data_IF_295131422131
#
_entry.id   IF_295131422131
#
_cell.length_a   1.000
_cell.length_b   1.000
_cell.length_c   1.000
_cell.angle_alpha   90.00
_cell.angle_beta   90.00
_cell.angle_gamma   90.00
#
_symmetry.space_group_name_H-M   'P 1'
#
loop_
_entity.id
_entity.type
_entity.pdbx_description
1 polymer ?
#
# COMPACT_ATOMS: atom_id res chain seq x y z
N UNK A 1 -7.19 16.31 0.24
CA UNK A 1 -6.85 15.20 0.70
C UNK A 1 -7.83 13.85 0.47
N UNK A 2 -7.24 13.01 -0.15
CA UNK A 2 -8.20 11.60 0.02
C UNK A 2 -7.67 10.42 0.56
N UNK A 3 -8.60 10.17 1.36
CA UNK A 3 -8.80 8.95 1.87
C UNK A 3 -9.11 7.33 1.58
N UNK A 4 -8.67 6.71 1.34
CA UNK A 4 -9.17 4.90 0.88
C UNK A 4 -9.08 4.14 2.05
N UNK A 5 -9.65 3.57 2.61
CA UNK A 5 -9.54 2.68 3.63
C UNK A 5 -9.99 1.20 3.15
N UNK A 6 -9.40 -0.09 3.32
CA UNK A 6 -9.34 -1.56 3.00
C UNK A 6 -9.11 -2.00 4.08
N UNK A 7 -9.76 -3.16 4.08
CA UNK A 7 -9.71 -3.80 5.35
C UNK A 7 -9.63 -5.33 4.78
N UNK A 8 -9.49 -6.69 5.26
CA UNK A 8 -9.29 -7.72 5.27
C UNK A 8 -9.04 -8.83 6.42
N UNK A 9 -9.82 -9.64 6.63
CA UNK A 9 -9.85 -10.75 7.53
C UNK A 9 -8.91 -12.11 7.04
N UNK A 10 -7.32 -12.22 7.70
CA UNK A 10 -6.60 -12.99 6.69
C UNK A 10 -6.44 -14.30 7.64
N UNK A 11 -6.36 -15.68 7.55
CA UNK A 11 -6.39 -16.56 8.43
C UNK A 11 -4.94 -16.92 8.33
N UNK A 12 -3.73 -15.97 8.85
CA UNK A 12 -2.16 -16.40 9.26
C UNK A 12 -1.97 -15.34 10.58
N UNK A 13 -0.77 -15.43 11.08
CA UNK A 13 -0.32 -15.32 12.18
C UNK A 13 -0.28 -13.87 11.80
N UNK A 14 -0.36 -12.82 12.96
CA UNK A 14 -0.23 -11.56 12.58
C UNK A 14 1.59 -11.11 12.52
N UNK A 15 2.41 -11.95 13.25
CA UNK A 15 3.97 -11.84 12.50
C UNK A 15 4.21 -12.06 11.26
N UNK A 16 3.39 -12.71 10.83
CA UNK A 16 4.08 -13.44 9.23
C UNK A 16 3.00 -12.60 8.53
N UNK A 17 2.02 -12.07 8.51
CA UNK A 17 1.10 -11.07 7.70
C UNK A 17 1.62 -9.89 7.51
N UNK A 18 2.78 -9.04 8.84
CA UNK A 18 3.14 -8.29 8.76
C UNK A 18 4.31 -8.13 7.81
N UNK A 19 5.40 -9.06 8.13
CA UNK A 19 6.76 -9.80 7.62
C UNK A 19 6.20 -9.38 5.97
N UNK A 20 5.01 -10.45 5.37
CA UNK A 20 4.83 -10.49 3.85
C UNK A 20 4.29 -9.16 3.73
N UNK A 21 3.64 -8.20 4.22
CA UNK A 21 3.30 -7.29 3.47
C UNK A 21 4.14 -5.41 3.48
N UNK A 22 5.22 -5.76 4.41
CA UNK A 22 6.17 -4.95 4.95
C UNK A 22 7.31 -5.38 3.83
N UNK A 23 7.40 -6.54 2.96
CA UNK A 23 8.80 -6.85 2.13
C UNK A 23 8.18 -6.08 0.54
N UNK A 24 8.76 -5.56 0.29
CA UNK A 24 7.84 -4.71 -0.98
C UNK A 24 8.55 -5.80 -2.28
N UNK A 25 9.07 -6.68 -2.55
CA UNK A 25 8.75 -7.76 -3.56
C UNK A 25 7.72 -8.45 -3.25
N UNK A 26 6.98 -8.71 -1.92
CA UNK A 26 5.78 -9.23 -2.29
C UNK A 26 4.97 -8.43 -3.06
N UNK A 27 4.75 -6.90 -2.95
CA UNK A 27 3.85 -6.24 -3.97
C UNK A 27 3.43 -6.30 -5.11
N UNK A 28 4.43 -6.88 -5.57
CA UNK A 28 4.27 -7.45 -7.47
C UNK A 28 3.28 -8.16 -7.29
N UNK A 29 3.34 -9.22 -6.42
CA UNK A 29 2.28 -10.12 -6.69
C UNK A 29 0.90 -9.99 -6.28
N UNK A 30 0.87 -8.86 -5.03
CA UNK A 30 -0.53 -9.11 -4.55
C UNK A 30 -0.97 -7.33 -4.89
N UNK A 31 -0.33 -6.65 -5.09
CA UNK A 31 -0.87 -5.01 -5.50
C UNK A 31 -0.73 -4.72 -6.98
N UNK A 32 -2.05 -5.11 -7.44
CA UNK A 32 -2.65 -4.73 -8.71
C UNK A 32 -2.03 -3.48 -9.37
N UNK A 33 -1.46 -2.01 -8.95
CA UNK A 33 -0.78 -1.38 -9.39
C UNK A 33 0.69 -1.75 -8.94
N UNK A 34 1.58 -2.27 -9.10
CA UNK A 34 2.53 -2.37 -8.71
C UNK A 34 3.45 -2.81 -9.82
N UNK A 35 4.08 -2.00 -10.39
CA UNK A 35 4.84 -2.29 -11.65
C UNK A 35 6.25 -2.81 -11.67
N UNK A 36 6.89 -2.46 -11.00
CA UNK A 36 8.20 -2.57 -10.42
C UNK A 36 8.92 -2.10 -9.56
N UNK A 37 10.17 -2.17 -8.87
CA UNK A 37 10.66 -2.10 -7.54
C UNK A 37 12.04 -1.75 -8.09
N UNK A 38 12.78 -0.76 -7.31
CA UNK A 38 14.15 -0.45 -7.35
C UNK A 38 14.28 -0.33 -5.29
N UNK A 39 15.79 -0.64 -5.40
CA UNK A 39 16.13 -0.13 -3.67
C UNK A 39 15.87 -1.35 -2.82
N UNK A 40 15.81 -0.94 -1.42
CA UNK A 40 15.17 -2.29 -0.51
C UNK A 40 14.13 -3.26 -0.55
N UNK A 41 14.07 -4.22 -1.36
CA UNK A 41 13.28 -4.82 -1.59
C UNK A 41 12.80 -6.09 -1.31
N UNK A 42 14.13 -6.76 -0.64
CA UNK A 42 14.28 -8.26 -0.33
C UNK A 42 13.94 -8.51 1.25
N UNK A 43 13.44 -7.87 1.76
CA UNK A 43 13.08 -8.02 3.01
C UNK A 43 12.00 -6.71 4.10
N UNK A 44 11.70 -7.10 4.85
CA UNK A 44 10.64 -6.09 5.57
C UNK A 44 11.24 -4.52 6.07
N UNK A 45 10.71 -3.37 5.35
CA UNK A 45 11.33 -2.81 5.37
C UNK A 45 11.25 -2.02 6.66
N UNK A 46 12.78 -1.60 7.20
CA UNK A 46 13.15 -0.59 8.64
C UNK A 46 12.74 0.70 8.64
N UNK A 47 12.73 1.42 9.66
CA UNK A 47 12.80 2.82 9.60
C UNK A 47 13.66 3.29 8.92
N UNK A 48 13.14 4.38 7.86
CA UNK A 48 13.83 5.35 7.19
C UNK A 48 14.47 4.41 5.43
N UNK A 49 14.42 3.37 5.86
CA UNK A 49 14.63 2.50 4.11
C UNK A 49 13.65 3.07 3.43
N UNK A 50 14.26 3.01 2.36
CA UNK A 50 13.79 3.85 0.85
C UNK A 50 13.54 2.79 -0.15
N UNK A 51 12.10 3.01 -0.89
CA UNK A 51 12.03 2.01 -1.92
C UNK A 51 11.20 2.71 -3.29
N UNK A 52 11.58 2.91 -4.09
CA UNK A 52 11.10 3.83 -5.37
C UNK A 52 10.32 2.40 -6.01
N UNK A 53 8.83 2.72 -6.23
CA UNK A 53 8.17 1.72 -6.81
C UNK A 53 7.48 2.76 -8.08
N UNK A 54 7.61 1.91 -9.32
CA UNK A 54 6.58 2.23 -10.83
C UNK A 54 5.40 1.59 -10.35
N UNK A 55 4.68 2.63 -10.55
CA UNK A 55 2.74 2.08 -10.37
C UNK A 55 2.14 2.25 -11.95
N UNK A 56 0.79 2.15 -11.87
CA UNK A 56 -0.07 2.31 -12.63
C UNK A 56 -1.33 2.37 -11.88
N UNK A 57 -1.87 3.44 -12.09
CA UNK A 57 -3.42 3.62 -10.95
C UNK A 57 -3.96 4.29 -11.91
N UNK A 58 -5.10 4.01 -11.99
CA UNK A 58 -6.18 4.35 -12.96
C UNK A 58 -5.83 4.86 -14.28
N UNK A 59 -5.31 3.74 -14.75
CA UNK A 59 -4.52 4.09 -16.35
C UNK A 59 -3.75 4.83 -16.38
N UNK A 60 -3.02 5.37 -15.37
CA UNK A 60 -1.99 6.02 -15.04
C UNK A 60 -0.71 5.52 -14.82
N UNK A 61 0.04 5.75 -15.39
CA UNK A 61 2.10 5.64 -15.18
C UNK A 61 2.62 6.53 -14.28
N UNK A 62 3.71 6.14 -13.38
CA UNK A 62 4.53 7.18 -12.80
C UNK A 62 5.52 5.98 -12.07
N UNK A 63 6.48 7.14 -11.01
CA UNK A 63 6.72 6.41 -10.00
C UNK A 63 6.70 7.32 -9.02
N UNK A 64 6.94 6.56 -7.60
CA UNK A 64 6.80 7.36 -6.23
C UNK A 64 7.84 6.07 -5.83
N UNK A 65 8.59 7.42 -4.70
CA UNK A 65 9.49 7.09 -3.96
C UNK A 65 8.84 7.18 -2.40
N UNK A 66 9.06 6.02 -1.76
CA UNK A 66 8.61 6.08 -0.67
C UNK A 66 9.78 5.48 0.39
N UNK A 67 9.24 6.01 1.57
CA UNK A 67 10.11 5.84 2.88
C UNK A 67 9.55 5.42 4.04
N UNK A 68 10.30 4.54 5.12
CA UNK A 68 9.23 3.92 6.37
C UNK A 68 9.25 5.28 7.19
N UNK A 69 8.20 5.51 7.50
CA UNK A 69 8.23 6.58 8.31
C UNK A 69 7.78 5.89 10.05
N UNK A 70 7.06 4.75 10.20
CA UNK A 70 6.47 4.25 11.35
C UNK A 70 6.88 2.93 11.04
N UNK A 71 7.31 2.16 12.46
CA UNK A 71 7.59 0.41 12.26
C UNK A 71 7.30 0.07 13.91
N UNK A 72 5.49 -0.48 13.93
CA UNK A 72 5.97 -1.30 15.35
C UNK A 72 5.27 -2.44 15.50
N UNK A 73 6.65 -3.60 15.25
CA UNK A 73 5.68 -4.95 14.96
C UNK A 73 5.49 -5.77 15.99
N UNK A 74 4.23 -6.56 15.66
CA UNK A 74 3.66 -7.10 14.26
C UNK A 74 2.26 -6.10 14.10
N UNK A 75 2.25 -4.61 14.52
CA UNK A 75 1.22 -4.07 14.45
C UNK A 75 0.56 -2.58 13.91
N UNK A 76 1.79 -2.21 13.60
CA UNK A 76 1.57 -0.88 12.61
C UNK A 76 2.98 -0.71 11.76
N UNK A 77 2.70 -0.11 10.82
CA UNK A 77 3.91 0.46 9.57
C UNK A 77 3.12 1.34 8.98
N UNK A 78 4.08 2.31 8.77
CA UNK A 78 3.23 3.17 7.59
C UNK A 78 4.84 4.27 6.68
N UNK A 79 4.16 4.19 5.21
CA UNK A 79 5.41 4.97 4.14
C UNK A 79 4.80 6.09 3.76
N UNK A 80 5.79 7.05 3.52
CA UNK A 80 5.57 8.76 2.71
C UNK A 80 6.18 8.32 1.77
N UNK A 81 5.76 8.87 0.45
CA UNK A 81 5.77 8.78 -1.01
C UNK A 81 6.17 9.97 -1.31
N UNK A 82 6.75 10.70 -2.52
CA UNK A 82 6.39 11.12 -3.36
C UNK A 82 6.77 10.84 -4.52
N UNK A 83 5.55 11.59 -4.91
CA UNK A 83 5.07 10.97 -6.93
C UNK A 83 6.26 12.05 -7.82
N UNK A 84 7.20 11.50 -8.56
CA UNK A 84 7.64 12.03 -9.60
C UNK A 84 6.77 13.37 -10.41
N UNK A 85 5.93 12.97 -11.16
CA UNK A 85 5.18 13.86 -11.39
C UNK A 85 4.51 14.82 -10.60
N UNK A 86 4.54 14.77 -9.75
CA UNK A 86 3.98 15.89 -8.36
C UNK A 86 2.68 14.83 -7.83
N UNK A 87 2.52 15.29 -6.56
CA UNK A 87 1.20 14.76 -5.78
C UNK A 87 2.32 13.69 -4.38
N UNK A 88 1.70 13.59 -3.56
CA UNK A 88 2.02 12.87 -2.24
C UNK A 88 1.33 12.01 -1.83
N UNK A 89 1.84 11.12 -1.63
CA UNK A 89 0.87 9.95 -0.15
C UNK A 89 1.39 9.23 1.06
N UNK A 90 0.68 8.58 1.97
CA UNK A 90 1.01 7.61 2.98
C UNK A 90 -0.11 6.81 2.85
N UNK A 91 0.93 5.59 3.18
CA UNK A 91 0.43 4.25 3.28
C UNK A 91 0.37 3.92 4.46
N UNK A 92 -0.83 3.55 5.34
CA UNK A 92 -0.48 3.48 6.95
C UNK A 92 -1.12 1.71 6.76
N UNK A 93 -0.76 0.47 7.75
CA UNK A 93 -0.75 -0.61 7.64
C UNK A 93 -1.02 -0.67 9.04
N UNK A 94 -2.59 -1.25 9.47
CA UNK A 94 -2.63 -1.90 11.12
C UNK A 94 -3.36 -3.03 10.78
N UNK A 95 -2.50 -3.76 11.97
CA UNK A 95 -2.58 -5.52 12.37
C UNK A 95 -2.75 -5.86 13.35
N UNK A 96 -4.14 -6.13 14.02
CA UNK A 96 -4.23 -7.19 14.75
C UNK A 96 -4.92 -8.38 14.88
N UNK A 97 -4.24 -9.30 16.43
CA UNK A 97 -4.71 -10.68 16.06
C UNK A 97 -6.43 -10.49 16.35
N UNK A 98 -6.84 -11.28 15.09
CA UNK A 98 -8.25 -12.04 15.87
C UNK A 98 -8.64 -13.17 15.37
N UNK A 99 -9.10 -13.65 16.48
CA UNK A 99 -9.57 -15.30 16.65
C UNK A 99 -7.92 -16.40 16.12
N UNK A 100 -8.04 -17.08 15.15
CA UNK A 100 -7.01 -17.92 14.36
C UNK A 100 -6.10 -17.37 13.64
N UNK A 101 -6.23 -15.64 12.99
CA UNK A 101 -5.74 -14.60 12.13
C UNK A 101 -5.80 -13.31 12.41
N UNK A 102 -5.68 -12.90 11.55
CA UNK A 102 -4.99 -11.45 11.52
C UNK A 102 -6.44 -10.46 11.03
N UNK A 103 -6.55 -9.41 11.60
CA UNK A 103 -7.42 -7.86 10.85
C UNK A 103 -6.00 -7.16 10.77
N UNK A 104 -6.46 -7.37 8.78
CA UNK A 104 -5.34 -6.55 8.49
C UNK A 104 -5.90 -5.45 7.80
N UNK A 105 -5.45 -4.15 8.19
CA UNK A 105 -6.40 -2.04 7.66
C UNK A 105 -4.90 -1.54 6.76
N UNK A 106 -5.54 -0.99 5.46
CA UNK A 106 -4.69 -0.93 5.00
C UNK A 106 -5.30 0.54 4.51
N UNK A 107 -5.04 1.51 4.81
CA UNK A 107 -5.05 3.23 4.80
C UNK A 107 -4.40 3.94 4.06
N UNK A 108 -4.61 4.28 2.25
CA UNK A 108 -3.98 5.37 1.51
C UNK A 108 -4.52 6.60 1.51
N UNK A 109 -3.73 7.77 2.39
CA UNK A 109 -3.94 8.90 2.05
C UNK A 109 -3.12 9.41 1.22
N UNK A 110 -3.87 10.37 0.23
CA UNK A 110 -3.14 11.07 -0.68
C UNK A 110 -3.63 12.58 -1.57
N UNK A 111 -2.57 13.23 -1.53
CA UNK A 111 -2.94 14.55 -2.41
C UNK A 111 -2.42 15.01 -3.68
N UNK A 112 -3.32 15.32 -4.85
CA UNK A 112 -2.75 15.65 -6.29
C UNK A 112 -2.20 16.52 -6.39
N UNK A 113 -1.14 17.13 -6.94
CA UNK A 113 -0.39 18.07 -7.49
C UNK A 113 -0.97 19.42 -7.50
N UNK A 114 -2.36 19.69 -8.38
CA UNK A 114 -2.73 20.83 -8.24
C UNK A 114 -4.62 20.15 -8.26
N UNK A 115 -5.13 21.53 -8.55
CA UNK A 115 -6.42 21.87 -8.54
C UNK A 115 -7.09 20.83 -9.19
N UNK A 116 -6.57 21.00 -10.16
CA UNK A 116 -7.56 20.02 -11.83
C UNK A 116 -7.15 18.64 -11.60
N UNK A 117 -6.51 18.41 -11.30
CA UNK A 117 -5.74 16.49 -11.19
C UNK A 117 -6.73 16.45 -9.61
N UNK A 118 -6.48 17.62 -8.48
CA UNK A 118 -7.68 17.03 -7.60
C UNK A 118 -9.25 16.99 -8.25
N UNK A 119 -9.68 17.41 -9.06
CA UNK A 119 -11.06 17.76 -9.57
C UNK A 119 -11.53 16.24 -10.45
N UNK A 120 -10.16 15.56 -10.88
CA UNK A 120 -10.10 14.91 -11.82
C UNK A 120 -10.33 12.60 -10.88
N UNK A 121 -9.25 13.44 -9.74
CA UNK A 121 -9.52 12.38 -8.73
C UNK A 121 -10.96 12.45 -7.90
N UNK A 122 -11.71 13.38 -7.89
CA UNK A 122 -13.12 13.47 -7.20
C UNK A 122 -13.60 12.84 -8.19
N UNK A 123 -13.58 12.96 -9.33
CA UNK A 123 -15.06 12.88 -9.89
C UNK A 123 -14.94 11.48 -10.33
N UNK A 124 -13.32 10.87 -11.18
CA UNK A 124 -12.69 9.51 -11.92
C UNK A 124 -11.71 8.79 -11.27
N UNK A 125 -10.88 9.12 -10.76
CA UNK A 125 -9.51 8.48 -10.11
C UNK A 125 -9.80 7.91 -9.33
N UNK A 126 -10.51 8.43 -8.13
CA UNK A 126 -10.47 7.96 -6.63
C UNK A 126 -11.54 6.47 -6.33
N UNK A 127 -12.25 6.35 -7.66
CA UNK A 127 -13.34 5.24 -7.44
C UNK A 127 -12.57 3.79 -8.05
N UNK A 128 -11.79 4.17 -9.22
CA UNK A 128 -10.62 3.36 -9.41
C UNK A 128 -9.63 3.13 -8.59
N UNK A 129 -9.52 3.59 -7.66
CA UNK A 129 -7.82 3.54 -6.97
C UNK A 129 -9.16 2.82 -5.45
N UNK A 130 -10.41 3.00 -5.40
CA UNK A 130 -10.79 2.17 -4.35
C UNK A 130 -10.82 0.58 -5.01
N UNK A 131 -11.55 0.38 -6.05
CA UNK A 131 -11.25 -0.93 -6.76
C UNK A 131 -10.08 -1.49 -6.49
N UNK A 132 -9.32 -1.04 -6.99
CA UNK A 132 -7.41 -1.36 -7.22
C UNK A 132 -7.23 -1.47 -5.77
N UNK A 133 -7.60 -1.09 -4.57
CA UNK A 133 -6.85 -1.71 -3.18
C UNK A 133 -7.83 -2.94 -2.53
N UNK A 134 -8.94 -2.99 -3.01
CA UNK A 134 -9.63 -3.94 -3.08
C UNK A 134 -9.27 -5.60 -3.53
N UNK A 135 -9.65 -4.94 -4.61
CA UNK A 135 -8.89 -6.49 -5.61
C UNK A 135 -7.63 -6.53 -4.99
N UNK A 136 -6.55 -5.51 -4.35
CA UNK A 136 -5.23 -6.02 -3.69
C UNK A 136 -4.96 -6.63 -2.44
N UNK A 137 -6.63 -6.06 -1.70
CA UNK A 137 -6.64 -6.91 -0.55
C UNK A 137 -6.82 -8.55 -0.98
N UNK A 138 -8.02 -8.62 -1.55
CA UNK A 138 -8.32 -10.19 -2.40
C UNK A 138 -7.08 -11.02 -2.31
N UNK A 139 -6.42 -10.26 -3.42
CA UNK A 139 -5.13 -11.03 -3.58
C UNK A 139 -4.18 -11.20 -2.65
N UNK A 140 -3.85 -10.85 -1.57
CA UNK A 140 -2.98 -10.39 -0.61
C UNK A 140 -3.75 -12.16 0.49
N UNK A 141 -4.94 -11.78 0.39
CA UNK A 141 -5.57 -13.05 1.17
C UNK A 141 -5.81 -14.29 0.34
N UNK A 142 -5.68 -14.56 -1.12
CA UNK A 142 -5.40 -15.40 -1.46
C UNK A 142 -3.69 -15.95 -1.36
N UNK A 143 -3.09 -14.96 -1.52
CA UNK A 143 -1.82 -15.57 -2.00
C UNK A 143 -1.33 -15.71 0.03
N UNK A 144 -1.46 -15.26 1.02
CA UNK A 144 -1.22 -16.04 2.20
C UNK A 144 -2.02 -17.30 2.49
N UNK A 145 -2.94 -17.38 2.52
CA UNK A 145 -3.94 -18.38 3.07
C UNK A 145 -3.83 -19.80 1.03
N UNK A 146 -3.08 -19.81 0.58
CA UNK A 146 -3.22 -20.79 -0.27
C UNK A 146 -2.07 -21.80 0.28
#
# INVERSE_FOLDING_TARGET
MTTIVSQATIRRPVAEVFDYVTTPAHWLIWHPSSLGLHGATDHSLQIGEEVTEEFRVAGLKGSVSWKVIERDVPNRWAIAGIVAAGGRGTITYTLSTTGDGTEFRREFDYAMPNWFAALLDRLFIRRRIEAESALALSRLKQALET
#
